data_IF_365734731619
#
_entry.id   IF_365734731619
#
_cell.length_a   1.000
_cell.length_b   1.000
_cell.length_c   1.000
_cell.angle_alpha   90.00
_cell.angle_beta   90.00
_cell.angle_gamma   90.00
#
_symmetry.space_group_name_H-M   'P 1'
#
loop_
_entity.id
_entity.type
_entity.pdbx_description
1 polymer ?
#
# COMPACT_ATOMS: atom_id res chain seq x y z
N UNK A 1 46.26 16.79 23.78
CA UNK A 1 44.76 16.03 23.12
C UNK A 1 45.50 15.24 22.00
N UNK A 2 46.31 14.00 22.51
CA UNK A 2 46.73 12.88 21.39
C UNK A 2 45.54 12.45 21.27
N UNK A 3 45.13 12.63 20.13
CA UNK A 3 44.51 12.30 19.20
C UNK A 3 44.94 10.61 18.85
N UNK A 4 44.07 9.77 19.40
CA UNK A 4 44.35 8.37 20.21
C UNK A 4 43.43 7.87 18.33
N UNK A 5 44.24 7.35 17.66
CA UNK A 5 43.75 6.93 16.26
C UNK A 5 42.63 5.94 16.45
N UNK A 6 42.91 5.09 17.40
CA UNK A 6 41.88 3.93 17.55
C UNK A 6 40.67 4.56 17.73
N UNK A 7 40.09 5.95 18.23
CA UNK A 7 38.86 6.46 18.22
C UNK A 7 38.30 6.72 17.14
N UNK A 8 39.06 6.89 16.08
CA UNK A 8 38.73 7.12 14.38
C UNK A 8 38.09 5.96 14.19
N UNK A 9 38.87 4.73 14.52
CA UNK A 9 38.52 3.46 14.00
C UNK A 9 37.35 2.69 14.61
N UNK A 10 37.56 3.16 15.97
CA UNK A 10 36.50 2.41 16.48
C UNK A 10 35.10 3.43 16.08
N UNK A 11 35.15 4.93 15.39
CA UNK A 11 34.29 5.89 15.81
C UNK A 11 33.77 5.21 14.20
N UNK A 12 34.52 5.36 13.30
CA UNK A 12 34.18 4.59 11.82
C UNK A 12 33.52 3.18 11.60
N UNK A 13 33.83 2.20 12.75
CA UNK A 13 33.22 1.77 12.70
C UNK A 13 31.77 1.09 12.67
N UNK A 14 31.70 2.15 14.05
CA UNK A 14 30.52 2.30 14.86
C UNK A 14 29.36 3.31 14.13
N UNK A 15 29.90 3.74 13.16
CA UNK A 15 29.08 4.54 12.18
C UNK A 15 28.65 3.66 10.71
N UNK A 16 29.60 2.93 10.60
CA UNK A 16 29.49 2.03 8.91
C UNK A 16 28.38 0.83 10.01
N UNK A 17 28.46 0.12 11.04
CA UNK A 17 27.50 -0.64 11.86
C UNK A 17 26.16 0.10 12.00
N UNK A 18 26.16 1.10 12.07
CA UNK A 18 25.01 1.94 12.10
C UNK A 18 24.22 2.13 10.80
N UNK A 19 25.08 2.24 9.61
CA UNK A 19 24.48 2.47 8.64
C UNK A 19 24.12 1.34 7.70
N UNK A 20 24.54 -0.11 8.23
CA UNK A 20 24.40 -1.56 7.64
C UNK A 20 23.03 -1.77 8.42
N UNK A 21 22.43 -1.37 9.63
CA UNK A 21 21.23 -1.69 10.39
C UNK A 21 20.52 -0.87 10.30
N UNK A 22 21.09 0.47 9.83
CA UNK A 22 19.68 1.29 9.71
C UNK A 22 19.45 1.29 8.14
N UNK A 23 19.82 0.91 7.46
CA UNK A 23 19.52 0.68 5.63
C UNK A 23 18.92 -0.79 5.85
N UNK A 24 18.88 -1.73 6.30
CA UNK A 24 18.54 -3.44 6.31
C UNK A 24 17.05 -3.07 7.05
N UNK A 25 16.96 -2.09 8.39
CA UNK A 25 15.83 -1.34 8.52
C UNK A 25 14.52 -0.57 7.78
N UNK A 26 15.39 0.30 6.89
CA UNK A 26 14.33 1.08 6.10
C UNK A 26 13.72 0.69 4.72
N UNK A 27 14.53 -0.87 4.07
CA UNK A 27 14.25 -1.77 3.61
C UNK A 27 12.51 -2.03 3.34
N UNK A 28 12.51 -3.08 4.79
CA UNK A 28 11.28 -3.12 5.03
C UNK A 28 10.01 -2.48 5.57
N UNK A 29 10.05 -1.47 5.91
CA UNK A 29 10.12 0.00 6.10
C UNK A 29 9.01 0.19 5.10
N UNK A 30 9.90 0.42 4.23
CA UNK A 30 9.45 1.27 2.66
C UNK A 30 8.61 0.63 2.23
N UNK A 31 8.13 -0.59 1.95
CA UNK A 31 7.61 -2.10 1.49
C UNK A 31 6.05 -1.51 2.39
N UNK A 32 6.06 -1.53 3.94
CA UNK A 32 4.75 -1.73 4.76
C UNK A 32 4.46 0.05 4.14
N UNK A 33 4.65 1.24 4.05
CA UNK A 33 4.06 2.49 3.59
C UNK A 33 3.38 2.17 2.41
N UNK A 34 4.35 1.58 1.52
CA UNK A 34 3.98 1.31 0.21
C UNK A 34 2.58 0.57 0.12
N UNK A 35 2.36 -0.48 1.07
CA UNK A 35 1.43 -1.36 1.22
C UNK A 35 0.01 -0.33 1.85
N UNK A 36 0.60 0.31 2.64
CA UNK A 36 -0.74 1.16 3.48
C UNK A 36 -1.13 2.23 2.50
N UNK A 37 -0.41 2.52 1.56
CA UNK A 37 -0.90 4.05 0.62
C UNK A 37 -1.82 2.99 0.00
N UNK A 38 -1.47 2.06 -0.84
CA UNK A 38 -2.01 1.41 -1.76
C UNK A 38 -3.64 1.02 -1.18
N UNK A 39 -3.69 0.31 0.18
CA UNK A 39 -4.78 -0.15 0.97
C UNK A 39 -5.71 0.93 1.30
N UNK A 40 -4.92 2.36 1.64
CA UNK A 40 -5.98 3.25 1.60
C UNK A 40 -6.69 4.32 0.37
N UNK A 41 -5.60 4.40 -0.70
CA UNK A 41 -6.26 4.92 -2.05
C UNK A 41 -7.41 3.66 -2.78
N UNK A 42 -7.08 2.01 -2.30
CA UNK A 42 -7.62 1.26 -2.71
C UNK A 42 -8.87 1.42 -2.19
N UNK A 43 -9.23 1.37 -0.74
CA UNK A 43 -10.43 1.50 0.25
C UNK A 43 -11.15 2.56 -0.32
N UNK A 44 -10.72 3.67 -0.48
CA UNK A 44 -11.26 5.25 -0.67
C UNK A 44 -11.89 4.83 -2.16
N UNK A 45 -11.06 4.22 -3.36
CA UNK A 45 -12.05 3.74 -4.50
C UNK A 45 -12.89 2.73 -4.51
N UNK A 46 -13.16 1.88 -3.40
CA UNK A 46 -13.82 0.63 -3.07
C UNK A 46 -15.23 1.49 -2.23
N UNK A 47 -14.78 2.04 -1.51
CA UNK A 47 -16.30 2.59 -0.51
C UNK A 47 -16.43 3.74 -1.18
N UNK A 48 -16.25 4.57 -2.59
CA UNK A 48 -17.11 5.17 -3.43
C UNK A 48 -17.72 4.59 -4.47
N UNK A 49 -17.07 3.16 -5.12
CA UNK A 49 -17.99 2.23 -5.89
C UNK A 49 -18.79 1.48 -4.66
N UNK A 50 -19.29 0.80 -4.02
CA UNK A 50 -19.62 0.96 -3.27
C UNK A 50 -20.92 1.62 -2.90
N UNK A 51 -20.49 2.66 -2.79
CA UNK A 51 -21.86 3.57 -2.39
C UNK A 51 -22.51 4.47 -3.91
N UNK A 52 -21.60 4.20 -4.40
CA UNK A 52 -22.46 3.89 -6.04
C UNK A 52 -23.53 2.99 -6.33
N UNK A 53 -22.72 1.62 -6.19
CA UNK A 53 -23.13 0.43 -6.42
C UNK A 53 -24.14 0.36 -5.57
N UNK A 54 -24.39 0.63 -4.08
CA UNK A 54 -25.57 0.34 -3.43
C UNK A 54 -27.07 0.76 -3.78
N UNK A 55 -26.48 1.38 -4.72
CA UNK A 55 -28.33 2.09 -5.43
C UNK A 55 -28.43 1.13 -6.57
N UNK A 56 -27.68 0.21 -7.14
CA UNK A 56 -28.00 -1.35 -7.79
C UNK A 56 -27.74 -2.66 -7.29
N UNK A 57 -27.27 -2.71 -5.49
CA UNK A 57 -27.56 -3.46 -4.80
C UNK A 57 -25.93 -4.27 -4.62
N UNK A 58 -25.22 -3.79 -5.52
CA UNK A 58 -23.47 -4.27 -5.01
C UNK A 58 -23.03 -3.88 -4.05
N UNK A 59 -22.78 -4.96 -3.08
CA UNK A 59 -22.33 -4.71 -1.90
C UNK A 59 -20.96 -5.61 -2.16
N UNK A 60 -19.36 -5.08 -2.40
CA UNK A 60 -18.39 -5.63 -2.84
C UNK A 60 -17.69 -5.48 -1.06
N UNK A 61 -17.00 -6.93 -0.69
CA UNK A 61 -16.60 -6.68 0.79
C UNK A 61 -15.36 -6.17 0.61
N UNK A 62 -15.28 -4.87 1.77
CA UNK A 62 -14.02 -4.31 1.86
C UNK A 62 -13.01 -5.02 2.75
N UNK A 63 -12.35 -5.57 2.25
CA UNK A 63 -10.79 -6.43 2.56
C UNK A 63 -9.90 -6.10 1.65
N UNK A 64 -8.54 -6.14 2.60
CA UNK A 64 -7.45 -5.42 2.24
C UNK A 64 -6.95 -6.33 0.79
N UNK A 65 -7.28 -7.59 0.15
CA UNK A 65 -6.86 -7.88 -0.81
C UNK A 65 -8.34 -7.45 -1.97
N UNK A 66 -9.39 -7.38 -1.46
CA UNK A 66 -10.47 -6.40 -2.28
C UNK A 66 -9.93 -5.08 -2.79
N UNK A 67 -8.98 -3.89 -1.60
CA UNK A 67 -8.73 -3.01 -1.85
C UNK A 67 -7.90 -2.98 -2.81
N UNK A 68 -6.49 -3.42 -3.23
CA UNK A 68 -5.66 -3.67 -3.87
C UNK A 68 -6.17 -3.99 -4.99
N UNK A 69 -6.76 -5.11 -5.48
CA UNK A 69 -7.54 -5.23 -6.62
C UNK A 69 -8.59 -4.17 -7.07
N UNK A 70 -9.42 -3.69 -6.37
CA UNK A 70 -10.26 -2.35 -6.75
C UNK A 70 -9.84 -1.05 -7.24
N UNK A 71 -8.09 -0.80 -6.41
CA UNK A 71 -6.94 0.03 -7.19
C UNK A 71 -6.54 -0.12 -8.67
N UNK A 72 -7.11 -1.37 -9.03
CA UNK A 72 -6.47 -1.64 -10.49
C UNK A 72 -7.48 -2.03 -11.34
N UNK A 73 -8.53 -2.36 -10.80
CA UNK A 73 -9.75 -3.06 -11.76
C UNK A 73 -11.06 -2.37 -11.04
N UNK A 74 -11.48 -0.97 -10.97
CA UNK A 74 -12.79 -0.52 -11.26
C UNK A 74 -13.52 -0.87 -11.79
N UNK A 75 -13.17 -1.41 -13.42
CA UNK A 75 -14.28 -1.36 -14.36
C UNK A 75 -15.06 -2.68 -14.76
N UNK A 76 -14.57 -3.81 -14.23
CA UNK A 76 -14.92 -4.72 -14.87
C UNK A 76 -16.56 -5.12 -13.95
N UNK A 77 -16.63 -4.74 -12.65
CA UNK A 77 -18.20 -4.80 -11.80
C UNK A 77 -18.87 -3.74 -12.37
N UNK A 78 -18.46 -2.61 -12.67
CA UNK A 78 -19.45 -2.05 -13.40
C UNK A 78 -20.18 -2.32 -14.82
N UNK A 79 -18.83 -2.36 -15.65
CA UNK A 79 -19.42 -3.22 -17.00
C UNK A 79 -20.55 -4.40 -16.58
N UNK A 80 -20.56 -5.48 -15.51
CA UNK A 80 -21.37 -6.74 -15.98
C UNK A 80 -22.66 -6.17 -15.68
N UNK A 81 -22.69 -5.19 -14.50
CA UNK A 81 -24.10 -4.62 -13.70
C UNK A 81 -24.35 -3.65 -15.20
N UNK A 82 -23.70 -2.81 -15.49
CA UNK A 82 -24.63 -2.12 -16.96
C UNK A 82 -24.85 -2.69 -17.86
N UNK A 83 -24.29 -4.27 -18.39
CA UNK A 83 -24.87 -4.64 -19.19
C UNK A 83 -26.04 -5.88 -18.92
N UNK A 84 -26.09 -6.26 -17.43
CA UNK A 84 -27.37 -6.70 -16.95
C UNK A 84 -28.79 -6.20 -16.98
N UNK A 85 -28.76 -4.91 -16.51
CA UNK A 85 -29.44 -3.67 -16.56
C UNK A 85 -29.63 -3.42 -18.19
N UNK A 86 -28.91 -3.55 -18.97
CA UNK A 86 -29.44 -3.00 -20.48
C UNK A 86 -30.44 -4.88 -21.00
N UNK A 87 -29.93 -5.65 -20.40
CA UNK A 87 -29.90 -7.37 -20.85
C UNK A 87 -31.79 -7.84 -20.54
N UNK A 88 -31.80 -6.82 -18.98
CA UNK A 88 -32.64 -7.87 -18.48
C UNK A 88 -33.76 -6.92 -18.48
N UNK A 89 -33.94 -6.05 -18.66
CA UNK A 89 -34.95 -4.59 -19.39
C UNK A 89 -35.33 -4.68 -20.52
#
# INVERSE_FOLDING_TARGET
>A
MDWDWKMLVFGGIGLLGLYLIGSALIAPLRLLVRLLVGLVVGGLLLALVNLVGAIFNLHIAVNPLTMLTAGVFPVPGLILLTLLAIFVA
#
